data_IF_399477908139
#
_entry.id   IF_399477908139
#
_cell.length_a   1.000
_cell.length_b   1.000
_cell.length_c   1.000
_cell.angle_alpha   90.00
_cell.angle_beta   90.00
_cell.angle_gamma   90.00
#
_symmetry.space_group_name_H-M   'P 1'
#
loop_
_entity.id
_entity.type
_entity.pdbx_description
1 polymer ?
#
# COMPACT_ATOMS: atom_id res chain seq x y z
N UNK A 1 23.55 2.67 -16.40
CA UNK A 1 22.12 2.02 -15.83
C UNK A 1 21.47 3.12 -14.58
N UNK A 2 20.56 2.42 -13.92
CA UNK A 2 20.14 3.11 -12.90
C UNK A 2 21.18 3.19 -11.78
N UNK A 3 21.04 4.64 -11.37
CA UNK A 3 22.51 4.53 -10.67
C UNK A 3 21.71 5.40 -9.17
N UNK A 4 20.06 5.51 -8.74
CA UNK A 4 20.05 6.40 -7.98
C UNK A 4 20.75 5.95 -6.14
N UNK A 5 20.80 4.46 -6.26
CA UNK A 5 21.39 4.04 -4.95
C UNK A 5 20.39 3.90 -3.86
N UNK A 6 18.93 3.82 -4.36
CA UNK A 6 17.80 3.90 -3.52
C UNK A 6 17.26 2.57 -4.20
N UNK A 7 15.72 3.04 -3.48
CA UNK A 7 14.81 1.92 -3.69
C UNK A 7 14.50 1.94 -5.33
N UNK A 8 15.20 2.99 -6.27
CA UNK A 8 14.10 2.48 -7.66
C UNK A 8 15.56 1.58 -8.44
N UNK A 9 16.91 1.33 -8.20
CA UNK A 9 18.03 0.66 -8.64
C UNK A 9 17.69 -0.90 -8.18
N UNK A 10 16.27 -1.15 -7.38
CA UNK A 10 15.78 -2.45 -7.30
C UNK A 10 14.87 -2.93 -8.54
N UNK A 11 14.80 -2.13 -9.33
CA UNK A 11 13.95 -1.90 -10.80
C UNK A 11 15.09 -2.25 -11.79
N UNK A 12 15.08 -2.34 -12.52
CA UNK A 12 16.09 -3.18 -14.12
C UNK A 12 15.36 -1.62 -15.49
N UNK A 13 14.83 -1.12 -14.81
CA UNK A 13 14.07 0.51 -15.30
C UNK A 13 14.12 1.60 -15.25
N UNK A 14 14.41 2.77 -15.79
CA UNK A 14 13.88 3.87 -15.10
C UNK A 14 12.38 4.69 -14.51
N UNK A 15 12.32 5.27 -13.48
CA UNK A 15 11.10 5.81 -12.87
C UNK A 15 11.26 7.30 -12.75
N UNK A 16 10.82 8.34 -13.31
CA UNK A 16 10.14 9.09 -13.20
C UNK A 16 10.14 9.53 -12.01
N UNK A 17 11.06 10.63 -11.32
CA UNK A 17 11.09 11.04 -9.97
C UNK A 17 11.80 10.44 -8.83
N UNK A 18 12.46 9.57 -9.19
CA UNK A 18 13.03 8.74 -8.26
C UNK A 18 14.28 7.86 -8.96
N UNK A 19 14.59 7.70 -10.20
CA UNK A 19 16.15 7.26 -11.08
C UNK A 19 16.97 8.32 -11.17
N UNK A 20 18.09 7.95 -11.15
CA UNK A 20 19.24 8.99 -11.65
C UNK A 20 20.10 7.96 -12.47
N UNK A 21 20.77 8.35 -13.74
CA UNK A 21 21.45 7.78 -14.32
C UNK A 21 22.88 8.03 -14.01
N UNK A 22 23.59 6.74 -13.93
CA UNK A 22 25.36 6.70 -14.58
C UNK A 22 26.00 6.78 -15.55
N UNK A 23 26.64 8.30 -16.41
CA UNK A 23 26.96 7.90 -17.82
C UNK A 23 28.55 7.65 -18.09
N UNK A 24 29.09 6.88 -18.23
CA UNK A 24 30.57 6.75 -18.17
C UNK A 24 30.80 7.10 -19.69
N UNK A 25 32.08 7.40 -20.44
CA UNK A 25 32.39 7.38 -21.31
C UNK A 25 33.57 6.23 -21.47
N UNK A 26 33.74 5.36 -22.67
CA UNK A 26 34.02 3.89 -22.96
C UNK A 26 35.39 4.38 -23.22
N UNK A 27 36.34 4.15 -22.28
CA UNK A 27 37.36 5.04 -23.12
C UNK A 27 38.59 4.23 -24.08
N UNK A 28 37.87 3.41 -24.44
CA UNK A 28 38.82 2.47 -25.61
C UNK A 28 37.25 2.91 -27.11
N UNK A 29 36.43 3.41 -27.20
CA UNK A 29 35.78 3.99 -27.98
C UNK A 29 35.77 5.28 -28.49
N UNK A 30 36.52 6.19 -28.19
CA UNK A 30 36.80 7.32 -28.50
C UNK A 30 38.11 7.36 -28.70
N UNK A 31 38.30 7.68 -30.40
CA UNK A 31 39.79 8.43 -30.67
C UNK A 31 39.94 9.71 -31.74
N UNK A 32 40.26 10.70 -31.12
CA UNK A 32 41.07 11.38 -31.87
C UNK A 32 42.25 11.08 -33.07
N UNK A 33 41.74 12.00 -34.09
CA UNK A 33 41.93 11.87 -35.79
C UNK A 33 43.85 12.74 -35.63
N UNK A 34 44.02 12.70 -36.26
CA UNK A 34 45.51 13.49 -36.96
C UNK A 34 46.52 13.69 -35.80
N UNK A 35 46.56 12.93 -34.87
CA UNK A 35 47.82 13.15 -33.62
C UNK A 35 46.98 13.86 -32.62
N UNK A 36 45.60 14.28 -32.63
CA UNK A 36 45.53 15.24 -31.45
C UNK A 36 45.06 13.96 -30.06
N UNK A 37 45.05 14.77 -29.17
CA UNK A 37 44.32 13.97 -27.61
C UNK A 37 42.89 14.36 -27.40
N UNK A 38 42.51 13.44 -26.34
CA UNK A 38 41.35 13.95 -25.94
C UNK A 38 41.83 15.24 -24.68
N UNK A 39 41.38 16.59 -24.82
CA UNK A 39 41.45 17.53 -24.07
C UNK A 39 40.44 17.90 -22.74
N UNK A 40 39.11 17.36 -22.98
CA UNK A 40 37.99 17.13 -21.96
C UNK A 40 37.02 16.50 -22.28
N UNK A 41 36.51 15.82 -21.17
CA UNK A 41 34.66 15.03 -21.17
C UNK A 41 33.61 16.21 -20.69
N UNK A 42 32.94 16.16 -21.18
CA UNK A 42 31.27 16.94 -20.45
C UNK A 42 30.51 16.00 -20.90
N UNK A 43 29.97 15.80 -19.67
CA UNK A 43 28.05 15.10 -19.73
C UNK A 43 27.24 16.39 -18.66
N UNK A 44 26.23 16.70 -19.97
CA UNK A 44 24.88 17.32 -19.33
C UNK A 44 24.06 16.70 -19.45
N UNK A 45 23.04 16.81 -18.36
CA UNK A 45 21.34 16.28 -18.05
C UNK A 45 20.53 17.36 -17.93
N UNK A 46 19.67 17.88 -18.56
CA UNK A 46 18.71 18.92 -17.82
C UNK A 46 19.51 20.31 -17.32
N UNK A 47 20.24 21.08 -18.23
CA UNK A 47 21.36 22.16 -18.23
C UNK A 47 22.21 21.68 -16.84
N UNK A 48 22.41 20.96 -16.66
CA UNK A 48 23.74 20.64 -15.19
C UNK A 48 24.38 19.72 -15.61
N UNK A 49 25.68 19.78 -15.30
CA UNK A 49 26.41 18.63 -16.11
C UNK A 49 27.98 18.77 -15.55
N UNK A 50 28.94 18.01 -15.37
CA UNK A 50 30.23 18.09 -15.16
C UNK A 50 31.18 17.27 -15.90
N UNK A 51 32.22 18.31 -15.96
CA UNK A 51 33.50 17.73 -17.03
C UNK A 51 34.29 16.18 -16.25
N UNK A 52 33.49 15.40 -16.23
CA UNK A 52 33.90 14.27 -15.39
C UNK A 52 33.41 12.80 -15.94
N UNK A 53 33.55 11.84 -15.82
CA UNK A 53 33.44 10.74 -16.36
C UNK A 53 33.69 9.87 -15.22
N UNK A 54 33.32 8.49 -14.61
CA UNK A 54 31.51 8.85 -14.65
C UNK A 54 31.05 9.69 -13.87
N UNK A 55 30.03 10.22 -14.61
CA UNK A 55 28.76 11.25 -14.34
C UNK A 55 27.93 10.70 -14.08
N UNK A 56 27.10 11.25 -12.36
CA UNK A 56 25.63 11.04 -12.04
C UNK A 56 24.74 12.11 -12.39
N UNK A 57 23.40 11.23 -12.62
CA UNK A 57 22.39 12.87 -12.41
C UNK A 57 21.74 13.40 -11.91
N UNK A 58 21.05 14.40 -11.35
CA UNK A 58 20.14 14.68 -10.80
C UNK A 58 19.11 13.43 -11.16
N UNK A 59 18.08 13.51 -10.41
CA UNK A 59 16.75 13.03 -10.40
C UNK A 59 15.76 13.22 -11.70
N UNK A 60 15.67 12.12 -12.55
CA UNK A 60 15.09 12.50 -13.72
C UNK A 60 13.87 11.99 -13.71
N UNK A 61 13.23 13.32 -14.64
CA UNK A 61 11.64 13.51 -14.70
C UNK A 61 11.18 13.79 -15.48
N UNK A 62 9.92 13.58 -15.98
CA UNK A 62 9.12 13.36 -17.26
C UNK A 62 8.66 12.26 -17.80
N UNK A 63 8.75 11.60 -19.28
CA UNK A 63 8.52 10.44 -19.88
C UNK A 63 10.07 10.15 -20.61
N UNK A 64 10.92 11.01 -20.58
CA UNK A 64 11.85 11.16 -21.20
C UNK A 64 13.35 11.74 -20.83
N UNK A 65 14.44 11.43 -20.48
CA UNK A 65 15.20 12.44 -20.66
C UNK A 65 16.62 12.56 -21.59
N UNK A 66 17.01 13.26 -21.99
CA UNK A 66 18.08 13.63 -22.92
C UNK A 66 19.48 13.61 -22.39
N UNK A 67 20.45 13.18 -22.82
CA UNK A 67 21.94 13.35 -21.65
C UNK A 67 22.80 13.54 -23.01
N UNK A 68 23.27 14.57 -23.01
CA UNK A 68 24.56 15.31 -24.09
C UNK A 68 26.01 15.19 -23.61
N UNK A 69 26.69 14.16 -24.81
CA UNK A 69 28.15 13.76 -24.10
C UNK A 69 28.81 14.18 -24.85
N UNK A 70 29.53 15.33 -24.40
CA UNK A 70 30.86 15.75 -25.15
C UNK A 70 32.06 15.69 -25.00
N UNK A 71 32.98 15.36 -26.50
CA UNK A 71 34.12 15.17 -26.11
C UNK A 71 34.92 16.06 -26.71
N UNK A 72 35.85 17.00 -26.06
CA UNK A 72 37.17 18.25 -26.80
C UNK A 72 38.01 17.54 -26.92
N UNK A 73 38.43 17.77 -28.18
CA UNK A 73 40.28 17.41 -28.59
C UNK A 73 41.04 18.28 -28.52
N UNK A 74 42.86 18.23 -28.34
CA UNK A 74 43.32 19.78 -27.97
C UNK A 74 43.50 20.29 -28.78
N UNK A 75 42.92 20.63 -30.35
CA UNK A 75 42.91 21.11 -31.06
C UNK A 75 41.29 22.49 -30.75
N UNK A 76 41.06 21.63 -30.03
CA UNK A 76 39.71 22.72 -29.56
C UNK A 76 38.39 22.51 -30.16
N UNK A 77 38.14 21.13 -31.29
CA UNK A 77 37.29 20.51 -32.01
C UNK A 77 36.52 19.65 -31.24
N UNK A 78 34.80 19.29 -31.19
CA UNK A 78 34.62 18.17 -30.45
C UNK A 78 33.34 17.49 -31.23
N UNK A 79 32.66 16.28 -30.53
CA UNK A 79 32.30 15.81 -30.99
C UNK A 79 30.87 14.95 -30.01
N UNK A 80 29.63 15.38 -30.58
CA UNK A 80 28.67 15.35 -29.52
C UNK A 80 28.01 14.26 -29.83
N UNK A 81 27.27 13.36 -28.64
CA UNK A 81 25.99 12.67 -28.68
C UNK A 81 24.96 12.71 -27.76
N UNK A 82 23.79 12.22 -27.94
CA UNK A 82 22.99 12.71 -26.97
C UNK A 82 22.44 11.19 -26.78
N UNK A 83 22.31 10.84 -25.79
CA UNK A 83 21.47 9.67 -24.94
C UNK A 83 20.26 9.62 -25.03
N UNK A 84 19.14 9.36 -25.22
CA UNK A 84 18.02 9.24 -24.79
C UNK A 84 17.86 8.67 -23.18
N UNK A 85 16.96 8.38 -22.31
CA UNK A 85 16.44 7.66 -21.37
C UNK A 85 14.72 7.62 -20.80
N UNK A 86 14.09 6.38 -21.70
CA UNK A 86 12.94 6.10 -21.28
C UNK A 86 12.62 6.09 -20.01
N UNK A 87 11.40 6.92 -19.31
CA UNK A 87 11.16 6.96 -18.45
C UNK A 87 9.50 6.38 -17.86
N UNK A 88 9.82 5.80 -16.98
CA UNK A 88 7.82 5.15 -16.26
C UNK A 88 7.44 5.73 -15.70
N UNK A 89 6.26 7.02 -15.84
CA UNK A 89 5.50 7.57 -14.96
C UNK A 89 5.27 6.80 -13.55
N UNK A 90 5.29 7.11 -12.86
CA UNK A 90 5.00 6.41 -11.15
C UNK A 90 3.66 7.23 -10.27
N UNK A 91 2.92 6.46 -9.64
CA UNK A 91 1.65 6.78 -8.93
C UNK A 91 1.72 6.29 -8.05
N UNK A 92 2.25 6.50 -6.72
CA UNK A 92 1.89 5.92 -5.31
C UNK A 92 0.80 4.68 -5.29
N UNK A 93 0.71 3.19 -4.89
CA UNK A 93 -0.18 2.31 -4.23
C UNK A 93 -1.23 2.83 -4.06
N UNK A 94 -2.67 2.31 -4.37
CA UNK A 94 -3.66 2.76 -3.57
C UNK A 94 -4.46 2.00 -3.50
N UNK A 95 -5.56 1.38 -2.51
CA UNK A 95 -6.73 0.13 -2.33
C UNK A 95 -7.93 1.15 -2.73
N UNK A 96 -8.47 -0.30 -3.74
CA UNK A 96 -9.76 0.33 -4.26
C UNK A 96 -11.04 -0.40 -3.24
N UNK A 97 -12.30 -0.10 -3.26
CA UNK A 97 -13.24 -1.21 -2.80
C UNK A 97 -12.72 -1.97 -1.47
N UNK A 98 -11.97 -1.36 -0.88
CA UNK A 98 -11.49 -1.60 0.54
C UNK A 98 -12.63 -1.88 1.67
N UNK A 99 -13.02 -3.24 2.35
CA UNK A 99 -14.10 -3.79 3.31
C UNK A 99 -12.84 -4.71 4.05
N UNK A 100 -13.30 -4.89 5.79
CA UNK A 100 -13.18 -5.45 6.22
C UNK A 100 -14.15 -6.04 7.20
N UNK A 101 -14.65 -7.28 7.61
CA UNK A 101 -15.58 -7.38 8.23
C UNK A 101 -15.41 -9.48 8.93
N UNK A 102 -16.73 -9.26 9.70
CA UNK A 102 -16.45 -10.72 10.67
C UNK A 102 -16.73 -11.33 9.87
N UNK A 103 -16.30 -12.71 9.87
CA UNK A 103 -16.57 -13.62 8.42
C UNK A 103 -17.06 -15.44 9.78
N UNK A 104 -17.46 -16.19 8.16
CA UNK A 104 -17.45 -17.93 8.40
C UNK A 104 -15.93 -18.35 8.02
N UNK A 105 -15.42 -19.40 7.85
CA UNK A 105 -14.15 -19.86 6.98
C UNK A 105 -14.34 -19.84 5.54
N UNK A 106 -15.48 -19.48 4.78
CA UNK A 106 -15.69 -19.76 3.36
C UNK A 106 -15.59 -18.22 3.08
N UNK A 107 -14.95 -17.17 3.84
CA UNK A 107 -15.01 -15.25 4.02
C UNK A 107 -16.75 -14.51 3.48
N UNK A 108 -17.54 -15.46 4.11
CA UNK A 108 -19.04 -14.69 4.31
C UNK A 108 -19.46 -14.01 5.29
N UNK A 109 -19.56 -12.77 5.10
CA UNK A 109 -20.31 -12.01 5.83
C UNK A 109 -20.76 -13.05 7.46
N UNK A 110 -20.75 -13.08 8.83
CA UNK A 110 -20.99 -13.56 9.42
C UNK A 110 -20.72 -13.11 10.96
N UNK A 111 -21.93 -12.61 11.48
CA UNK A 111 -22.21 -11.60 13.11
C UNK A 111 -20.99 -12.36 14.13
N UNK A 112 -21.60 -13.66 13.85
CA UNK A 112 -20.80 -14.46 15.16
C UNK A 112 -19.82 -15.89 14.23
N UNK A 113 -19.32 -14.98 13.31
CA UNK A 113 -18.51 -15.67 12.43
C UNK A 113 -16.67 -15.69 13.21
N UNK A 114 -16.07 -16.57 13.71
CA UNK A 114 -14.68 -16.55 14.19
C UNK A 114 -13.30 -15.93 12.89
N UNK A 115 -13.71 -15.82 12.26
CA UNK A 115 -12.92 -14.89 11.39
C UNK A 115 -13.14 -13.46 11.15
N UNK A 116 -11.63 -12.67 10.54
CA UNK A 116 -11.78 -11.47 9.54
C UNK A 116 -11.60 -11.82 8.60
N UNK A 117 -12.51 -11.68 7.72
CA UNK A 117 -12.16 -11.43 6.01
C UNK A 117 -12.00 -10.11 5.61
N UNK A 118 -11.64 -9.91 4.34
CA UNK A 118 -11.50 -8.33 4.13
C UNK A 118 -11.09 -8.95 2.59
N UNK A 119 -11.78 -7.69 1.60
CA UNK A 119 -11.21 -7.65 0.16
C UNK A 119 -10.72 -6.09 0.04
N UNK A 120 -9.91 -6.00 -1.41
CA UNK A 120 -9.57 -4.46 -1.42
C UNK A 120 -8.94 -4.90 -2.81
N UNK A 121 -9.17 -4.10 -4.02
CA UNK A 121 -8.52 -3.91 -5.59
C UNK A 121 -6.84 -3.39 -5.40
N UNK A 122 -6.14 -3.61 -5.44
CA UNK A 122 -4.64 -2.76 -5.55
C UNK A 122 -4.59 -1.94 -7.07
N UNK A 123 -4.02 -0.94 -6.88
CA UNK A 123 -3.68 0.05 -7.87
C UNK A 123 -2.40 0.24 -7.82
N UNK A 124 -1.73 0.06 -8.53
CA UNK A 124 -0.20 0.98 -8.47
C UNK A 124 0.50 0.96 -10.14
N UNK A 125 1.72 1.50 -9.99
CA UNK A 125 2.29 1.60 -11.25
C UNK A 125 3.00 0.40 -11.54
N UNK A 126 3.14 -0.68 -12.60
CA UNK A 126 4.13 -1.64 -12.55
C UNK A 126 5.61 -1.59 -13.22
N UNK A 127 5.52 0.45 -13.63
CA UNK A 127 6.87 0.80 -14.15
C UNK A 127 7.10 -0.77 -15.13
N UNK A 128 6.66 -0.92 -16.13
CA UNK A 128 7.02 -2.13 -17.24
C UNK A 128 7.03 -3.32 -16.94
N UNK A 129 6.51 -3.89 -15.24
CA UNK A 129 6.58 -5.06 -15.02
C UNK A 129 7.55 -5.51 -13.94
N UNK A 130 8.61 -4.47 -13.77
CA UNK A 130 9.54 -4.40 -12.62
C UNK A 130 8.86 -4.39 -11.26
N UNK A 131 8.41 -3.58 -11.37
CA UNK A 131 7.60 -2.55 -10.13
C UNK A 131 6.10 -3.47 -9.51
N UNK A 132 6.60 -4.72 -8.54
CA UNK A 132 5.31 -5.82 -8.24
C UNK A 132 4.94 -4.95 -6.93
N UNK A 133 3.31 -5.16 -6.44
CA UNK A 133 2.84 -4.88 -5.52
C UNK A 133 2.94 -6.53 -4.32
N UNK A 134 2.65 -6.35 -3.26
CA UNK A 134 2.51 -7.17 -1.76
C UNK A 134 0.83 -6.77 -1.71
N UNK A 135 0.19 -7.64 -1.20
CA UNK A 135 -0.93 -7.46 -0.24
C UNK A 135 -1.08 -8.33 0.77
N UNK A 136 -1.38 -7.27 2.07
CA UNK A 136 -1.48 -8.09 2.98
C UNK A 136 -2.81 -7.75 4.27
N UNK A 137 -3.38 -8.41 4.74
CA UNK A 137 -4.43 -8.38 5.68
C UNK A 137 -3.67 -8.46 6.96
N UNK A 138 -3.79 -7.75 8.21
CA UNK A 138 -3.51 -7.39 9.99
C UNK A 138 -4.44 -7.44 10.52
N UNK A 139 -4.72 -8.36 11.88
CA UNK A 139 -5.22 -7.90 12.95
C UNK A 139 -4.36 -7.61 14.17
N UNK A 140 -5.28 -7.39 15.58
CA UNK A 140 -4.81 -7.50 16.44
C UNK A 140 -6.16 -7.12 17.35
N UNK A 141 -5.78 -7.63 18.52
CA UNK A 141 -6.95 -7.53 19.74
C UNK A 141 -6.72 -6.02 19.91
N UNK A 142 -7.66 -4.84 20.59
CA UNK A 142 -8.16 -3.74 20.51
C UNK A 142 -6.74 -3.54 21.61
N UNK A 143 -6.03 -2.62 21.38
CA UNK A 143 -4.45 -2.61 22.12
C UNK A 143 -3.62 -3.38 22.08
N UNK A 144 -3.33 -4.68 21.50
CA UNK A 144 -2.56 -5.23 21.11
C UNK A 144 -1.78 -5.49 19.99
N UNK A 145 -0.77 -6.04 19.99
CA UNK A 145 0.21 -6.09 19.03
C UNK A 145 -0.20 -6.67 17.54
N UNK A 146 0.42 -6.20 16.53
CA UNK A 146 -0.45 -6.67 15.36
C UNK A 146 0.03 -8.10 14.66
N UNK A 147 -0.86 -8.70 14.11
CA UNK A 147 -0.22 -10.20 13.60
C UNK A 147 0.65 -9.91 12.52
N UNK A 148 1.74 -10.91 12.13
CA UNK A 148 2.77 -11.30 11.31
C UNK A 148 2.33 -10.87 9.84
N UNK A 149 0.50 -10.83 9.51
CA UNK A 149 0.22 -10.43 8.19
C UNK A 149 0.10 -11.79 7.67
N UNK A 150 -1.01 -11.89 6.80
CA UNK A 150 -1.52 -12.79 5.87
C UNK A 150 -1.39 -12.21 4.63
N UNK A 151 -1.47 -12.81 3.71
CA UNK A 151 -1.00 -12.58 2.22
C UNK A 151 -2.63 -12.84 1.50
N UNK A 152 -2.37 -11.54 0.80
CA UNK A 152 -4.00 -11.77 0.15
C UNK A 152 -3.73 -11.33 -1.52
N UNK A 153 -5.00 -11.86 -2.13
CA UNK A 153 -5.08 -11.79 -3.47
C UNK A 153 -5.74 -10.26 -3.80
N UNK A 154 -5.58 -9.57 -4.90
CA UNK A 154 -6.37 -8.60 -5.22
C UNK A 154 -7.37 -8.45 -6.08
N UNK A 155 -8.31 -7.86 -5.26
CA UNK A 155 -9.92 -7.94 -6.20
C UNK A 155 -10.47 -9.44 -5.42
N UNK A 156 -9.89 -9.78 -4.69
CA UNK A 156 -10.47 -11.27 -4.78
C UNK A 156 -10.86 -11.87 -2.68
N UNK A 157 -11.85 -11.90 -1.95
CA UNK A 157 -11.67 -11.77 -0.75
C UNK A 157 -10.82 -12.35 0.10
N UNK A 158 -10.24 -12.68 1.01
CA UNK A 158 -8.95 -13.49 1.94
C UNK A 158 -9.16 -12.93 3.34
N UNK A 159 -8.84 -14.57 4.01
CA UNK A 159 -8.55 -14.35 5.85
C UNK A 159 -8.11 -13.68 5.87
N UNK A 160 -8.46 -12.69 6.96
CA UNK A 160 -6.74 -11.33 7.24
C UNK A 160 -6.54 -12.37 8.37
N UNK A 161 -7.27 -12.98 9.68
CA UNK A 161 -6.59 -13.92 10.36
C UNK A 161 -6.14 -15.11 10.27
N UNK A 162 -6.08 -15.67 8.51
CA UNK A 162 -5.72 -16.45 8.42
C UNK A 162 -6.14 -17.85 9.11
N UNK A 163 -5.73 -18.91 9.79
CA UNK A 163 -6.66 -19.70 10.10
C UNK A 163 -6.20 -19.84 11.80
N UNK A 164 -6.52 -19.02 12.33
CA UNK A 164 -6.48 -18.07 13.72
C UNK A 164 -8.39 -17.46 13.96
N UNK A 165 -9.07 -19.14 14.89
CA UNK A 165 -10.15 -18.15 15.29
C UNK A 165 -9.87 -16.98 16.29
N UNK A 166 -11.00 -16.23 16.01
CA UNK A 166 -11.03 -14.98 16.98
C UNK A 166 -12.00 -15.16 18.31
N UNK A 167 -12.24 -14.47 19.14
CA UNK A 167 -13.39 -14.64 19.96
C UNK A 167 -14.55 -13.77 19.76
N UNK A 168 -15.80 -14.06 19.84
CA UNK A 168 -16.90 -13.34 19.51
C UNK A 168 -17.19 -12.39 20.29
N UNK A 169 -16.31 -12.57 21.72
CA UNK A 169 -16.65 -11.30 22.69
C UNK A 169 -15.49 -10.43 23.15
N UNK A 170 -14.54 -10.03 22.05
CA UNK A 170 -13.62 -9.14 21.74
C UNK A 170 -13.96 -8.02 20.41
N UNK A 171 -13.34 -6.96 20.54
CA UNK A 171 -13.00 -6.32 19.56
C UNK A 171 -11.61 -6.16 18.96
N UNK A 172 -11.73 -6.20 17.76
CA UNK A 172 -10.09 -6.65 16.82
C UNK A 172 -10.35 -4.95 15.97
N UNK A 173 -8.87 -4.46 15.71
CA UNK A 173 -8.20 -4.05 14.91
C UNK A 173 -8.31 -4.74 13.68
N UNK A 174 -8.19 -4.57 12.23
CA UNK A 174 -7.75 -5.14 11.18
C UNK A 174 -7.52 -3.94 9.99
N UNK A 175 -6.39 -3.89 9.60
CA UNK A 175 -6.14 -3.46 7.97
C UNK A 175 -5.80 -4.71 6.96
N UNK A 176 -5.82 -3.67 5.68
CA UNK A 176 -5.14 -4.49 4.68
C UNK A 176 -4.55 -2.98 4.34
N UNK A 177 -2.85 -3.80 4.00
CA UNK A 177 -1.73 -2.98 3.23
C UNK A 177 -1.27 -3.26 2.30
N UNK A 178 -1.23 -2.85 1.10
CA UNK A 178 -0.41 -3.22 0.14
C UNK A 178 0.85 -1.69 0.03
N UNK A 179 2.14 -2.93 -0.32
CA UNK A 179 3.28 -1.96 -0.76
C UNK A 179 4.08 -2.83 -2.02
N UNK A 180 4.86 -1.48 -2.15
CA UNK A 180 4.87 -1.78 -3.57
C UNK A 180 6.55 -1.65 -3.54
N UNK A 181 7.47 -2.39 -4.99
CA UNK A 181 8.51 -2.48 -4.58
C UNK A 181 9.52 -1.20 -4.51
N UNK A 182 9.07 -0.30 -4.81
CA UNK A 182 9.62 1.14 -4.33
C UNK A 182 9.37 1.60 -3.09
N UNK A 183 8.79 0.43 -2.20
CA UNK A 183 8.36 0.59 -0.43
C UNK A 183 7.56 1.74 -0.27
N UNK A 184 6.93 2.12 -0.96
CA UNK A 184 5.77 3.01 -0.94
C UNK A 184 4.53 2.11 -0.10
N UNK A 185 3.72 2.45 0.41
CA UNK A 185 2.42 1.95 0.81
C UNK A 185 1.31 2.37 1.10
N UNK A 186 0.18 2.12 1.01
CA UNK A 186 -1.23 2.25 1.35
C UNK A 186 -2.13 1.28 2.11
N UNK A 187 -2.83 1.83 3.27
CA UNK A 187 -3.79 0.88 3.68
C UNK A 187 -5.12 1.23 4.06
N UNK A 188 -5.95 0.52 4.34
CA UNK A 188 -7.18 0.62 4.96
C UNK A 188 -7.17 -0.33 6.26
N UNK A 189 -8.41 0.46 7.25
CA UNK A 189 -8.26 0.13 8.65
C UNK A 189 -9.47 -0.14 8.83
N UNK A 190 -10.22 -0.84 9.58
CA UNK A 190 -11.68 -0.74 10.34
C UNK A 190 -11.18 -1.58 11.79
N UNK A 191 -12.59 -1.12 12.63
CA UNK A 191 -12.59 -2.19 13.46
C UNK A 191 -13.87 -3.21 13.44
N UNK A 192 -13.63 -4.33 13.84
CA UNK A 192 -14.43 -5.52 13.87
C UNK A 192 -15.04 -5.89 15.54
N UNK A 193 -16.28 -4.96 15.34
CA UNK A 193 -16.86 -5.14 16.83
C UNK A 193 -16.78 -6.76 17.85
N UNK A 194 -17.18 -6.86 18.77
CA UNK A 194 -17.91 -8.08 19.09
C UNK A 194 -18.76 -8.31 18.17
N UNK A 195 -19.08 -9.98 18.25
CA UNK A 195 -20.54 -10.47 17.73
C UNK A 195 -21.55 -10.04 18.40
N UNK A 196 -21.07 -10.15 20.04
CA UNK A 196 -22.34 -10.03 21.40
C UNK A 196 -22.87 -8.92 21.38
N UNK A 197 -23.91 -8.81 21.42
CA UNK A 197 -24.75 -7.64 21.36
C UNK A 197 -25.22 -6.86 22.56
N UNK A 198 -24.71 -6.55 23.45
CA UNK A 198 -24.84 -5.63 25.07
C UNK A 198 -26.28 -4.80 24.76
N UNK A 199 -26.23 -3.89 23.55
CA UNK A 199 -27.72 -3.26 23.60
C UNK A 199 -28.15 -3.05 21.70
N UNK A 200 -29.23 -2.88 21.54
CA UNK A 200 -29.66 -2.75 20.60
C UNK A 200 -31.16 -1.70 20.65
N UNK A 201 -30.81 -0.85 20.16
CA UNK A 201 -32.24 -0.29 19.41
C UNK A 201 -32.76 -0.62 17.84
N UNK A 202 -34.29 -1.25 17.59
CA UNK A 202 -34.42 -1.23 16.42
C UNK A 202 -34.20 0.26 15.70
N UNK A 203 -34.75 0.27 14.25
CA UNK A 203 -34.91 1.26 13.38
C UNK A 203 -36.25 1.43 13.80
N UNK A 204 -36.38 2.84 13.59
CA UNK A 204 -38.08 3.41 13.92
C UNK A 204 -38.28 3.53 15.48
N UNK A 205 -37.34 3.05 16.60
CA UNK A 205 -37.49 3.82 17.70
C UNK A 205 -38.42 3.13 18.79
N UNK A 206 -39.13 2.05 18.18
CA UNK A 206 -40.32 1.22 19.09
C UNK A 206 -39.79 0.01 19.48
N UNK A 207 -38.84 -0.56 19.64
CA UNK A 207 -37.78 -1.46 20.63
C UNK A 207 -36.47 -1.34 20.76
N UNK A 208 -36.30 -2.42 22.04
CA UNK A 208 -34.50 -2.02 22.29
C UNK A 208 -34.67 -3.67 23.38
N UNK A 209 -33.39 -3.89 22.97
CA UNK A 209 -32.66 -5.41 23.65
C UNK A 209 -31.50 -5.51 23.89
N UNK A 210 -31.72 -6.15 25.26
CA UNK A 210 -30.23 -6.50 25.92
C UNK A 210 -29.79 -8.16 25.36
N UNK A 211 -28.72 -7.80 25.13
CA UNK A 211 -28.20 -9.32 25.12
C UNK A 211 -28.50 -10.12 23.25
N UNK A 212 -29.09 -8.98 22.55
CA UNK A 212 -29.57 -9.80 21.51
C UNK A 212 -30.42 -8.70 20.10
N UNK A 213 -30.09 -9.14 19.25
CA UNK A 213 -30.89 -7.40 18.19
C UNK A 213 -32.08 -7.51 18.42
N UNK A 214 -32.89 -6.92 18.45
CA UNK A 214 -34.56 -6.21 19.01
C UNK A 214 -35.42 -6.44 17.68
N UNK A 215 -36.02 -7.44 18.16
CA UNK A 215 -36.66 -7.93 16.55
C UNK A 215 -38.10 -7.42 16.63
N UNK A 216 -38.94 -7.12 17.98
CA UNK A 216 -40.22 -6.77 18.48
C UNK A 216 -40.30 -5.12 18.76
N UNK A 217 -41.55 -4.65 18.62
CA UNK A 217 -41.61 -3.53 19.22
C UNK A 217 -42.05 -3.33 21.00
N UNK A 218 -40.85 -3.90 21.32
CA UNK A 218 -40.78 -4.06 23.11
C UNK A 218 -39.45 -4.01 23.66
N UNK A 219 -39.17 -4.05 25.05
CA UNK A 219 -38.16 -4.63 25.62
C UNK A 219 -37.74 -5.82 25.61
N UNK A 220 -36.98 -6.55 25.07
CA UNK A 220 -36.35 -7.55 25.04
C UNK A 220 -35.11 -8.29 25.91
N UNK A 221 -34.80 -9.19 26.23
CA UNK A 221 -33.74 -9.52 27.00
C UNK A 221 -33.71 -10.76 27.36
N UNK A 222 -32.58 -10.94 26.34
CA UNK A 222 -32.06 -12.33 26.26
C UNK A 222 -31.59 -13.13 27.38
N UNK A 223 -30.88 -12.37 28.19
CA UNK A 223 -30.20 -12.94 29.41
C UNK A 223 -30.98 -12.53 30.71
N UNK A 224 -30.82 -13.48 32.02
CA UNK A 224 -31.06 -13.42 33.06
C UNK A 224 -31.47 -11.95 33.58
N UNK A 225 -32.70 -11.42 33.60
CA UNK A 225 -32.66 -9.84 34.71
C UNK A 225 -33.35 -9.94 35.91
N UNK A 226 -31.95 -9.13 36.76
CA UNK A 226 -32.49 -8.77 38.05
C UNK A 226 -33.30 -7.52 38.49
N UNK A 227 -34.34 -7.74 39.29
CA UNK A 227 -34.96 -5.90 39.17
C UNK A 227 -34.85 -6.20 40.89
N UNK A 228 -33.97 -5.27 41.28
CA UNK A 228 -33.56 -4.93 42.94
C UNK A 228 -35.08 -4.43 43.73
N UNK A 229 -35.89 -3.83 42.92
CA UNK A 229 -36.86 -2.72 43.37
C UNK A 229 -38.30 -3.45 42.89
N UNK A 230 -38.22 -4.45 42.18
CA UNK A 230 -40.17 -5.13 41.97
C UNK A 230 -40.11 -4.55 40.07
N UNK A 231 -41.45 -5.36 39.93
CA UNK A 231 -41.73 -5.05 38.79
C UNK A 231 -43.13 -4.91 38.77
N UNK A 232 -43.54 -3.71 37.77
CA UNK A 232 -45.02 -3.34 37.98
C UNK A 232 -45.38 -3.51 36.50
N UNK A 233 -46.68 -4.27 36.28
CA UNK A 233 -47.46 -4.29 35.02
C UNK A 233 -48.53 -3.60 34.94
N UNK A 234 -49.24 -2.89 34.38
CA UNK A 234 -50.70 -2.09 34.38
C UNK A 234 -50.53 -1.49 35.44
N UNK A 235 -49.47 -1.02 36.21
CA UNK A 235 -49.74 -0.38 37.47
C UNK A 235 -49.72 -1.31 38.98
N UNK A 236 -49.56 -2.54 38.70
CA UNK A 236 -49.56 -3.74 39.46
C UNK A 236 -48.78 -3.90 39.81
N UNK A 237 -47.93 -3.99 41.09
CA UNK A 237 -46.73 -5.08 41.37
C UNK A 237 -46.78 -6.56 40.96
N UNK A 238 -45.94 -7.17 40.42
CA UNK A 238 -45.96 -8.40 40.25
C UNK A 238 -45.22 -9.36 41.05
N UNK A 239 -44.13 -8.91 41.89
CA UNK A 239 -43.55 -9.20 42.93
C UNK A 239 -43.09 -8.18 43.77
#
# INVERSE_FOLDING_TARGET
>A
ADNSGGKASALSTFVSGFSRAQVTFAAGKIACQYGASIRSYKITCGGVGADASPYKTGVLSGSSASIVCRVTDSRGLYAEETLTVSLYGYAAPALTGAKLYRSDDAMLPADTGLHIAGVATAKFSSCGGENVCTIKGYWRAVGGSWSAGTAMTSGAAGLVTGDVDILTTASYEAKIEIADKLGNTASFSAVIPTADVAFHLRPGGKGAAFGKYSEKEALEVAWPAEFQKGVTVGGKAIW
#
